data_IF_335469674831
#
_entry.id   IF_335469674831
#
_cell.length_a   1.000
_cell.length_b   1.000
_cell.length_c   1.000
_cell.angle_alpha   90.00
_cell.angle_beta   90.00
_cell.angle_gamma   90.00
#
_symmetry.space_group_name_H-M   'P 1'
#
loop_
_entity.id
_entity.type
_entity.pdbx_description
1 polymer ?
#
# COMPACT_ATOMS: atom_id res chain seq x y z
N UNK A 1 6.93 3.25 27.67
CA UNK A 1 6.15 2.93 26.09
C UNK A 1 6.64 3.97 24.83
N UNK A 2 7.13 3.63 24.06
CA UNK A 2 7.62 4.53 23.16
C UNK A 2 6.56 4.35 21.80
N UNK A 3 6.62 5.77 21.66
CA UNK A 3 5.32 5.87 20.68
C UNK A 3 5.91 6.47 19.52
N UNK A 4 5.63 5.85 18.20
CA UNK A 4 6.57 6.55 16.88
C UNK A 4 5.49 7.90 16.79
N UNK A 5 6.67 8.84 16.15
CA UNK A 5 5.97 10.31 16.11
C UNK A 5 5.76 9.97 14.34
N UNK A 6 4.71 10.97 13.98
CA UNK A 6 4.05 10.87 13.09
C UNK A 6 4.44 12.23 12.12
N UNK A 7 5.35 12.22 10.79
CA UNK A 7 5.49 13.37 10.32
C UNK A 7 5.79 13.05 9.01
N UNK A 8 4.39 12.36 8.02
CA UNK A 8 3.89 12.21 7.00
C UNK A 8 4.75 11.31 6.25
N UNK A 9 5.77 10.09 7.33
CA UNK A 9 6.91 8.91 6.28
C UNK A 9 5.96 7.98 6.22
N UNK A 10 4.91 7.67 6.81
CA UNK A 10 3.86 6.59 6.90
C UNK A 10 2.16 6.81 6.72
N UNK A 11 1.80 5.77 5.93
CA UNK A 11 0.70 5.67 5.94
C UNK A 11 -0.83 6.19 7.05
N UNK A 12 -1.30 7.14 7.52
CA UNK A 12 -2.14 7.46 8.54
C UNK A 12 -2.38 6.68 9.27
N UNK A 13 -3.18 5.41 8.61
CA UNK A 13 -3.90 4.33 8.99
C UNK A 13 -3.15 3.28 9.47
N UNK A 14 -2.16 3.21 8.74
CA UNK A 14 -0.44 2.24 9.45
C UNK A 14 0.19 2.98 10.69
N UNK A 15 0.38 4.00 10.87
CA UNK A 15 1.00 5.00 11.76
C UNK A 15 -0.24 4.55 13.19
N UNK A 16 -1.48 5.21 13.21
CA UNK A 16 -2.52 4.96 14.18
C UNK A 16 -2.09 3.37 14.57
N UNK A 17 -2.41 2.17 14.04
CA UNK A 17 -2.75 1.00 14.13
C UNK A 17 -1.36 0.31 14.77
N UNK A 18 0.06 0.94 14.35
CA UNK A 18 1.30 0.81 15.33
C UNK A 18 1.00 1.73 16.70
N UNK A 19 0.79 2.40 17.01
CA UNK A 19 0.27 3.21 18.13
C UNK A 19 -0.50 2.59 18.75
N UNK A 20 -1.77 1.93 18.16
CA UNK A 20 -2.54 1.11 18.70
C UNK A 20 -1.97 -0.32 19.71
N UNK A 21 -1.41 -0.92 18.57
CA UNK A 21 -0.34 -2.05 18.77
C UNK A 21 0.51 -1.99 20.20
N UNK A 22 0.93 -1.20 20.13
CA UNK A 22 2.01 -0.01 21.37
C UNK A 22 0.96 0.20 22.61
N UNK A 23 -0.22 0.51 22.65
CA UNK A 23 -1.06 0.97 23.76
C UNK A 23 -1.68 -0.58 24.47
N UNK A 24 -1.67 -1.09 23.34
CA UNK A 24 -2.35 -2.55 23.97
C UNK A 24 -1.54 -3.25 24.42
N UNK A 25 -0.50 -3.48 23.72
CA UNK A 25 1.11 -4.11 24.99
C UNK A 25 1.35 -3.16 26.02
N UNK A 26 1.26 -1.80 26.40
CA UNK A 26 1.13 -1.65 27.42
C UNK A 26 0.02 -1.41 28.45
N UNK A 27 -1.02 -1.83 28.47
CA UNK A 27 -2.12 -2.10 28.96
C UNK A 27 -3.22 -0.64 28.38
N UNK A 28 -2.98 -0.03 27.82
CA UNK A 28 -3.50 1.26 27.60
C UNK A 28 -4.66 0.87 26.26
N UNK A 29 -6.08 0.76 26.75
CA UNK A 29 -7.04 0.04 26.11
C UNK A 29 -8.16 1.48 25.86
N UNK A 30 -7.90 2.44 26.34
CA UNK A 30 -9.26 3.33 26.33
C UNK A 30 -9.41 3.93 24.73
N UNK A 31 -9.85 3.76 23.67
CA UNK A 31 -9.50 4.86 22.74
C UNK A 31 -9.31 6.12 23.18
N UNK A 32 -10.15 6.87 23.85
CA UNK A 32 -9.53 8.17 24.30
C UNK A 32 -8.43 8.64 25.08
N UNK A 33 -7.99 7.83 25.68
CA UNK A 33 -6.35 7.82 25.70
C UNK A 33 -5.16 7.57 25.00
N UNK A 34 -5.51 6.76 24.05
CA UNK A 34 -5.29 6.13 22.52
C UNK A 34 -4.99 7.63 21.69
N UNK A 35 -6.21 8.29 21.57
CA UNK A 35 -6.32 9.71 20.63
C UNK A 35 -5.68 10.42 21.24
N UNK A 36 -5.29 10.68 22.59
CA UNK A 36 -4.74 11.67 23.32
C UNK A 36 -3.29 11.67 23.24
N UNK A 37 -2.66 10.35 22.72
CA UNK A 37 -1.10 9.53 22.90
C UNK A 37 -0.91 10.23 21.17
N UNK A 38 -2.20 9.76 19.99
CA UNK A 38 -1.82 9.94 18.81
C UNK A 38 -1.50 11.59 18.87
N UNK A 39 -2.45 12.54 19.11
CA UNK A 39 -2.38 14.00 18.77
C UNK A 39 -0.94 13.95 19.62
N UNK A 40 -0.79 13.86 20.95
CA UNK A 40 1.08 14.59 20.99
C UNK A 40 1.99 13.94 20.26
N UNK A 41 2.04 12.74 19.54
CA UNK A 41 3.06 12.41 18.43
C UNK A 41 3.13 12.53 17.09
N UNK A 42 2.35 13.81 16.67
CA UNK A 42 2.42 14.14 15.71
C UNK A 42 2.81 15.01 15.51
N UNK A 43 4.07 15.88 14.81
CA UNK A 43 5.08 16.59 14.02
C UNK A 43 4.57 17.82 14.24
N UNK A 44 5.22 18.53 15.23
CA UNK A 44 4.20 19.82 14.78
C UNK A 44 4.39 20.82 13.71
N UNK A 45 4.69 20.73 12.67
CA UNK A 45 4.56 21.21 11.31
C UNK A 45 3.46 20.49 10.74
N UNK A 46 2.49 19.91 11.22
CA UNK A 46 1.77 19.22 10.42
C UNK A 46 0.20 19.48 11.40
N UNK A 47 -0.34 20.78 11.19
CA UNK A 47 -1.55 21.36 12.05
C UNK A 47 -2.82 20.34 11.28
N UNK A 48 -3.95 19.90 12.28
CA UNK A 48 -4.76 19.12 12.83
C UNK A 48 -5.65 20.23 13.13
N UNK A 49 -7.29 20.39 12.59
CA UNK A 49 -8.14 20.43 13.70
C UNK A 49 -8.14 20.39 14.93
N UNK A 50 -8.66 21.15 15.75
CA UNK A 50 -8.96 21.00 17.22
C UNK A 50 -9.83 20.08 17.73
N UNK A 51 -11.15 19.93 16.73
CA UNK A 51 -12.06 19.02 17.47
C UNK A 51 -12.03 17.54 16.60
N UNK A 52 -11.23 16.59 17.34
CA UNK A 52 -10.80 15.30 16.78
C UNK A 52 -11.26 14.48 17.77
N UNK A 53 -12.45 14.11 17.64
CA UNK A 53 -13.00 13.25 18.81
C UNK A 53 -12.64 11.28 18.52
N UNK A 54 -12.46 10.92 17.70
CA UNK A 54 -12.36 9.85 17.26
C UNK A 54 -10.67 9.25 16.55
N UNK A 55 -10.33 8.33 16.64
CA UNK A 55 -9.29 8.05 16.05
C UNK A 55 -9.46 8.03 14.58
N UNK A 56 -10.62 7.68 13.71
CA UNK A 56 -11.10 7.86 12.59
C UNK A 56 -11.08 9.55 11.66
N UNK A 57 -11.63 10.15 12.72
CA UNK A 57 -12.07 11.52 13.04
C UNK A 57 -10.18 11.86 12.14
N UNK A 58 -9.16 11.54 13.07
CA UNK A 58 -7.42 11.87 13.03
C UNK A 58 -7.04 11.23 12.12
N UNK A 59 -7.60 9.98 11.52
CA UNK A 59 -6.65 9.45 10.25
C UNK A 59 -7.67 10.18 9.31
N UNK A 60 -8.58 10.48 8.76
CA UNK A 60 -9.20 11.43 7.70
C UNK A 60 -8.29 13.05 8.01
N UNK A 61 -8.29 13.27 9.19
CA UNK A 61 -7.57 14.77 9.39
C UNK A 61 -6.08 14.53 8.55
N UNK A 62 -5.50 13.32 9.36
CA UNK A 62 -4.06 13.27 8.61
C UNK A 62 -3.97 13.13 6.98
N UNK A 63 -5.09 12.46 6.43
CA UNK A 63 -5.17 12.69 4.74
C UNK A 63 -5.61 13.86 4.16
N UNK A 64 -6.10 14.61 4.81
CA UNK A 64 -6.67 16.20 4.23
C UNK A 64 -5.27 16.75 4.01
N UNK A 65 -4.73 16.50 5.03
CA UNK A 65 -3.53 17.47 5.24
C UNK A 65 -2.55 17.17 4.20
N UNK A 66 -1.87 18.50 3.42
CA UNK A 66 -0.99 18.46 1.89
C UNK A 66 0.26 17.39 2.56
N UNK A 67 1.00 17.13 3.29
CA UNK A 67 2.00 16.32 3.67
C UNK A 67 1.34 14.90 2.98
N UNK A 68 0.16 14.46 3.19
CA UNK A 68 -0.22 12.87 2.97
C UNK A 68 -0.14 12.91 1.11
N UNK A 69 -0.69 13.91 0.42
CA UNK A 69 -0.44 14.27 -1.02
C UNK A 69 1.10 13.74 -1.27
N UNK A 70 2.24 14.62 -0.83
CA UNK A 70 3.35 14.16 -1.16
C UNK A 70 3.80 13.00 -0.72
N UNK A 71 3.00 12.19 0.12
CA UNK A 71 3.91 10.91 0.68
C UNK A 71 3.24 9.98 -0.58
N UNK A 72 2.06 10.03 -0.72
CA UNK A 72 1.63 9.05 -1.82
C UNK A 72 2.02 9.40 -3.20
N UNK A 73 2.42 10.52 -3.64
CA UNK A 73 3.10 10.67 -4.84
C UNK A 73 4.37 9.94 -4.61
N UNK A 74 5.24 9.95 -3.68
CA UNK A 74 6.83 9.44 -3.49
C UNK A 74 6.18 8.25 -3.48
N UNK A 75 4.72 7.11 -2.99
CA UNK A 75 4.73 6.05 -3.12
C UNK A 75 4.65 5.57 -4.39
N UNK A 76 3.95 6.15 -5.39
CA UNK A 76 3.39 6.24 -6.71
C UNK A 76 4.94 6.48 -7.53
N UNK A 77 5.86 7.43 -7.28
CA UNK A 77 7.16 6.95 -7.91
C UNK A 77 7.88 5.80 -7.68
N UNK A 78 7.65 5.20 -6.72
CA UNK A 78 8.13 3.97 -5.94
C UNK A 78 7.93 2.97 -7.20
N UNK A 79 6.32 2.63 -7.20
CA UNK A 79 5.42 2.36 -7.93
C UNK A 79 6.19 2.53 -8.96
N UNK A 80 6.26 3.17 -10.04
CA UNK A 80 6.66 3.71 -11.61
C UNK A 80 7.64 2.81 -11.62
N UNK A 81 8.26 2.69 -10.75
CA UNK A 81 9.77 2.69 -10.99
C UNK A 81 10.16 1.06 -10.57
N UNK A 82 9.25 0.09 -10.36
CA UNK A 82 9.30 -1.32 -9.61
C UNK A 82 9.76 -1.90 -11.39
N UNK A 83 9.89 -3.17 -11.42
CA UNK A 83 10.36 -3.98 -12.29
C UNK A 83 10.36 -5.33 -11.42
N UNK A 84 9.32 -6.19 -12.16
CA UNK A 84 10.02 -7.68 -11.94
C UNK A 84 10.63 -8.13 -12.97
N UNK A 85 11.46 -9.06 -12.53
CA UNK A 85 13.00 -9.28 -12.85
C UNK A 85 13.04 -10.91 -12.97
N UNK A 86 12.20 -11.54 -13.28
CA UNK A 86 11.94 -13.33 -12.49
C UNK A 86 12.57 -13.46 -11.43
N UNK A 87 12.23 -13.13 -10.25
CA UNK A 87 12.70 -13.27 -9.00
C UNK A 87 11.65 -14.06 -7.91
N UNK A 88 11.55 -13.68 -6.96
CA UNK A 88 10.53 -14.37 -6.40
C UNK A 88 9.14 -13.13 -6.19
N UNK A 89 8.60 -13.84 -7.09
CA UNK A 89 7.03 -13.36 -7.39
C UNK A 89 6.01 -12.72 -6.42
N UNK A 90 5.94 -13.83 -5.44
CA UNK A 90 5.45 -13.72 -3.90
C UNK A 90 5.79 -12.81 -3.21
N UNK A 91 7.48 -12.38 -3.21
CA UNK A 91 7.59 -10.75 -2.56
C UNK A 91 7.54 -9.84 -3.56
N UNK A 92 7.88 -9.79 -4.79
CA UNK A 92 7.65 -8.82 -5.68
C UNK A 92 6.03 -7.99 -5.59
N UNK A 93 5.22 -9.07 -5.33
CA UNK A 93 3.16 -8.68 -5.90
C UNK A 93 3.20 -8.18 -4.34
N UNK A 94 3.49 -9.13 -3.09
CA UNK A 94 3.48 -8.35 -1.85
C UNK A 94 4.07 -6.71 -1.33
N UNK A 95 5.30 -6.17 -2.06
CA UNK A 95 5.96 -4.88 -2.26
C UNK A 95 5.20 -3.72 -3.00
N UNK A 96 4.60 -4.47 -4.20
CA UNK A 96 3.60 -3.61 -5.24
C UNK A 96 2.38 -3.84 -4.73
N UNK A 97 1.85 -4.68 -3.69
CA UNK A 97 0.19 -4.08 -3.16
C UNK A 97 0.68 -3.45 -2.05
N UNK A 98 1.72 -3.44 -1.38
CA UNK A 98 1.88 -2.53 -0.59
C UNK A 98 1.87 -0.90 -0.68
N UNK A 99 2.70 -0.96 -2.02
CA UNK A 99 2.97 0.36 -2.04
C UNK A 99 1.35 0.85 -3.22
N UNK A 100 0.99 0.03 -3.69
CA UNK A 100 -0.96 0.51 -4.06
C UNK A 100 -1.93 1.01 -2.67
N UNK A 101 -1.67 0.60 -2.14
CA UNK A 101 -2.24 0.77 -0.70
C UNK A 101 -1.96 2.03 -0.10
N UNK A 102 -0.57 2.25 -0.02
CA UNK A 102 0.26 3.38 0.79
C UNK A 102 -0.01 4.56 -0.16
N UNK A 103 -0.03 4.41 -1.57
CA UNK A 103 -0.42 5.24 -2.72
C UNK A 103 -2.26 5.58 -2.91
N UNK A 104 -3.16 5.14 -2.03
CA UNK A 104 -4.24 4.91 -2.00
C UNK A 104 -4.84 4.84 -3.50
N UNK A 105 -4.39 4.03 -4.12
CA UNK A 105 -4.24 3.21 -5.22
C UNK A 105 -5.61 2.05 -5.47
N UNK A 106 -7.11 2.48 -5.68
CA UNK A 106 -8.05 1.47 -5.09
C UNK A 106 -8.68 1.12 -6.78
N UNK A 107 -8.38 2.00 -7.97
CA UNK A 107 -9.04 1.86 -9.15
C UNK A 107 -8.18 0.48 -9.57
N UNK A 108 -9.29 -0.76 -9.94
CA UNK A 108 -8.76 -2.02 -10.52
C UNK A 108 -8.03 -1.56 -12.19
N UNK A 109 -8.60 -0.73 -13.18
CA UNK A 109 -8.07 -0.86 -14.16
C UNK A 109 -6.28 0.07 -14.06
N UNK A 110 -6.27 0.71 -12.88
CA UNK A 110 -5.15 1.81 -12.81
C UNK A 110 -4.24 0.16 -12.06
N UNK A 111 -4.52 -1.03 -11.19
CA UNK A 111 -3.71 -1.54 -10.92
C UNK A 111 -2.95 -2.33 -12.19
N UNK A 112 -3.92 -2.72 -12.89
CA UNK A 112 -3.86 -3.60 -13.95
C UNK A 112 -2.90 -3.06 -14.76
N UNK A 113 -3.16 -2.25 -15.18
CA UNK A 113 -2.04 -1.08 -16.24
C UNK A 113 -0.89 -1.32 -15.48
N UNK A 114 -0.47 -1.06 -14.58
CA UNK A 114 0.69 -0.33 -13.80
C UNK A 114 1.53 -2.21 -13.42
N UNK A 115 0.45 -3.35 -13.27
CA UNK A 115 0.90 -4.52 -13.16
C UNK A 115 1.57 -4.76 -14.62
N UNK A 116 1.08 -4.95 -15.12
CA UNK A 116 1.29 -4.72 -17.12
C UNK A 116 2.86 -4.20 -17.53
N UNK A 117 3.06 -3.02 -16.92
CA UNK A 117 4.33 -2.24 -17.27
C UNK A 117 5.45 -2.54 -16.20
N UNK A 118 5.15 -3.42 -14.97
CA UNK A 118 6.04 -4.03 -14.71
C UNK A 118 7.10 -4.73 -15.27
N UNK A 119 6.24 -5.98 -15.54
CA UNK A 119 7.06 -6.99 -16.23
C UNK A 119 6.63 -6.88 -18.04
N UNK A 120 6.77 -5.65 -18.22
CA UNK A 120 7.17 -5.29 -19.81
C UNK A 120 7.51 -5.90 -20.84
N UNK A 121 8.65 -6.79 -20.21
CA UNK A 121 9.59 -6.98 -21.21
C UNK A 121 9.33 -9.01 -21.28
N UNK A 122 8.56 -9.55 -20.96
CA UNK A 122 7.66 -10.71 -20.83
C UNK A 122 6.56 -10.58 -21.90
N UNK A 123 6.80 -10.98 -22.95
CA UNK A 123 5.61 -11.34 -24.10
C UNK A 123 4.71 -12.15 -23.66
N UNK A 124 4.62 -13.79 -22.73
CA UNK A 124 4.03 -14.70 -22.52
C UNK A 124 2.80 -13.60 -21.41
N UNK A 125 3.49 -13.00 -20.60
CA UNK A 125 3.27 -11.99 -19.52
C UNK A 125 2.21 -10.75 -20.31
N UNK A 126 2.63 -10.20 -21.19
CA UNK A 126 2.05 -8.89 -21.64
C UNK A 126 0.52 -9.21 -22.74
N UNK A 127 0.53 -10.73 -23.17
CA UNK A 127 -0.48 -11.23 -23.46
C UNK A 127 -1.45 -11.77 -22.34
N UNK A 128 -0.99 -12.79 -21.85
CA UNK A 128 -2.17 -13.62 -20.85
C UNK A 128 -2.55 -12.56 -20.11
N UNK A 129 -1.65 -11.85 -19.21
CA UNK A 129 -2.22 -11.20 -17.94
C UNK A 129 -3.59 -10.38 -18.39
N UNK A 130 -3.61 -9.71 -19.42
CA UNK A 130 -5.14 -8.77 -20.27
C UNK A 130 -6.38 -9.25 -20.29
N UNK A 131 -5.65 -10.50 -21.06
CA UNK A 131 -6.75 -11.60 -21.27
C UNK A 131 -7.14 -11.85 -20.13
N UNK A 132 -6.29 -12.89 -19.10
CA UNK A 132 -7.04 -13.22 -18.03
C UNK A 132 -7.96 -12.43 -17.18
N UNK A 133 -7.35 -11.36 -16.79
CA UNK A 133 -7.84 -10.30 -16.14
C UNK A 133 -8.86 -9.38 -16.60
N UNK A 134 -9.41 -9.65 -18.05
CA UNK A 134 -10.90 -9.35 -18.72
C UNK A 134 -11.79 -9.20 -17.75
N UNK A 135 -12.50 -8.05 -17.85
CA UNK A 135 -13.73 -7.93 -17.00
C UNK A 135 -13.60 -8.25 -14.88
N UNK A 136 -12.36 -8.27 -14.77
CA UNK A 136 -11.99 -8.65 -13.47
C UNK A 136 -11.92 -7.20 -12.84
N UNK A 137 -13.08 -7.18 -11.70
CA UNK A 137 -13.07 -6.12 -10.69
C UNK A 137 -12.28 -6.21 -9.44
N UNK A 138 -12.25 -7.52 -8.92
CA UNK A 138 -11.83 -7.37 -7.50
C UNK A 138 -10.23 -7.58 -7.67
N UNK A 139 -9.80 -6.36 -7.03
CA UNK A 139 -8.08 -6.58 -6.20
C UNK A 139 -7.89 -7.48 -6.25
N UNK A 140 -8.28 -8.44 -5.05
CA UNK A 140 -7.54 -9.61 -5.17
C UNK A 140 -7.32 -10.73 -5.89
N UNK A 141 -8.45 -10.80 -7.04
CA UNK A 141 -8.63 -11.51 -8.07
C UNK A 141 -7.55 -10.90 -8.85
N UNK A 142 -7.19 -10.16 -9.25
CA UNK A 142 -6.15 -9.92 -10.27
C UNK A 142 -5.08 -10.19 -9.67
N UNK A 143 -4.94 -9.92 -7.84
CA UNK A 143 -3.54 -10.44 -7.51
C UNK A 143 -2.94 -11.86 -7.94
N UNK A 144 -4.06 -12.50 -7.88
CA UNK A 144 -4.28 -13.90 -7.69
C UNK A 144 -4.06 -14.48 -9.20
N UNK A 145 -4.87 -14.09 -10.47
CA UNK A 145 -4.36 -14.13 -11.89
C UNK A 145 -3.13 -13.65 -12.31
N UNK A 146 -2.09 -12.62 -11.61
CA UNK A 146 -1.02 -12.09 -11.87
C UNK A 146 0.16 -13.20 -11.88
N UNK A 147 -0.34 -13.86 -10.00
CA UNK A 147 1.17 -14.48 -9.57
C UNK A 147 0.69 -16.01 -10.72
N UNK A 148 -0.49 -16.20 -11.01
CA UNK A 148 -0.62 -17.20 -12.08
C UNK A 148 -0.52 -17.51 -13.51
N UNK A 149 -0.18 -16.34 -13.87
CA UNK A 149 0.59 -15.82 -14.71
C UNK A 149 1.95 -15.64 -14.86
N UNK A 150 2.63 -15.43 -13.99
CA UNK A 150 4.14 -15.10 -13.69
C UNK A 150 4.60 -16.40 -13.32
N UNK A 151 3.77 -17.62 -13.06
CA UNK A 151 3.91 -18.93 -12.16
C UNK A 151 3.82 -19.71 -13.77
N UNK A 152 3.16 -19.43 -14.66
CA UNK A 152 2.79 -20.12 -16.24
C UNK A 152 4.18 -19.71 -17.22
N UNK A 153 4.85 -18.37 -17.10
CA UNK A 153 5.60 -17.62 -17.68
C UNK A 153 7.08 -18.36 -17.45
N UNK A 154 7.09 -18.97 -16.17
CA UNK A 154 8.40 -19.62 -15.51
C UNK A 154 8.55 -21.07 -16.32
N UNK A 155 7.75 -21.63 -16.52
CA UNK A 155 7.34 -22.78 -17.34
C UNK A 155 7.64 -23.17 -18.59
N UNK A 156 7.22 -22.08 -19.11
CA UNK A 156 6.84 -22.30 -20.59
C UNK A 156 9.16 -21.63 -21.04
N UNK A 157 9.81 -20.99 -20.24
CA UNK A 157 10.98 -20.86 -20.64
C UNK A 157 12.11 -22.07 -20.35
N UNK A 158 11.42 -22.65 -19.21
CA UNK A 158 12.08 -23.84 -18.71
C UNK A 158 12.00 -25.12 -20.31
N UNK A 159 10.86 -25.10 -20.88
CA UNK A 159 10.40 -25.92 -21.63
C UNK A 159 11.14 -25.30 -23.49
N UNK A 160 12.37 -24.51 -23.43
CA UNK A 160 12.59 -23.82 -24.63
C UNK A 160 14.10 -23.79 -24.56
N UNK A 161 14.54 -24.20 -23.66
CA UNK A 161 16.00 -24.56 -23.50
C UNK A 161 16.78 -26.01 -22.57
#
# INVERSE_FOLDING_TARGET
MIITKYYATVHPQEWVKQVQTTCLINNTRQETDILKLCKLNIDLQISIPNEINTLKELVNALKTHPTFERYKSSRKYILDQMRFQGDDATKFLAEFRSLCFKAEITNPQEIKDRLLETYSSNEFFKREFPDKTSGVTSINEIYRLCSEVISDSSRVVIHDT
#
